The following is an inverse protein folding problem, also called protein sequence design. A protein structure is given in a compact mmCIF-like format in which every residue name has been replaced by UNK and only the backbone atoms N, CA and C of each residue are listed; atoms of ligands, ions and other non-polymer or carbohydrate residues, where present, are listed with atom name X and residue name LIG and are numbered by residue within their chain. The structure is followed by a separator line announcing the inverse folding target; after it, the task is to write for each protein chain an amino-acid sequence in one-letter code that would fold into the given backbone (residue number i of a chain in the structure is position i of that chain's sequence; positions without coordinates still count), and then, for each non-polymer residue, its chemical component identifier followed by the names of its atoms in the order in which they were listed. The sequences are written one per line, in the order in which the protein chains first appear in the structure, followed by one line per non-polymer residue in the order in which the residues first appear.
data_IF_644432792217
#
_entry.id   IF_644432792217
#
_cell.length_a   1.000
_cell.length_b   1.000
_cell.length_c   1.000
_cell.angle_alpha   90.00
_cell.angle_beta   90.00
_cell.angle_gamma   90.00
#
_symmetry.space_group_name_H-M   'P 1'
#
loop_
_entity.id
_entity.type
_entity.pdbx_description
1 polymer ?
#
# COMPACT_ATOMS: atom_id res chain seq x y z
N UNK A 1 -2.51 6.51 -5.16
CA UNK A 1 -1.14 5.63 -4.41
C UNK A 1 -0.29 6.79 -4.58
N UNK A 2 0.23 7.35 -5.60
CA UNK A 2 1.42 8.23 -5.90
C UNK A 2 1.13 9.21 -5.01
N UNK A 3 0.63 9.23 -4.14
CA UNK A 3 0.32 10.44 -2.80
C UNK A 3 0.47 9.72 -1.32
N UNK A 4 1.19 8.80 -1.29
CA UNK A 4 1.44 7.92 -0.18
C UNK A 4 3.39 9.10 0.39
N UNK A 5 2.37 9.03 1.72
CA UNK A 5 3.91 10.02 2.12
C UNK A 5 4.71 8.46 2.98
N UNK A 6 6.13 9.41 3.06
CA UNK A 6 7.14 8.35 3.53
C UNK A 6 6.75 8.16 4.85
N UNK A 7 6.26 9.29 5.63
CA UNK A 7 5.52 8.64 7.22
C UNK A 7 4.21 7.44 7.17
N UNK A 8 3.38 7.30 5.93
CA UNK A 8 2.74 6.24 6.10
C UNK A 8 2.91 5.05 6.02
N UNK A 9 4.09 4.86 4.76
CA UNK A 9 4.78 3.77 4.59
C UNK A 9 5.65 3.37 5.66
N UNK A 10 6.00 4.32 6.36
CA UNK A 10 6.40 3.97 7.57
C UNK A 10 5.84 3.30 8.73
N UNK A 11 4.42 4.20 8.97
CA UNK A 11 3.48 3.33 10.23
C UNK A 11 2.65 2.02 9.69
N UNK A 12 2.71 1.35 8.53
CA UNK A 12 2.80 0.59 8.08
C UNK A 12 3.48 -0.52 8.43
N UNK A 13 5.08 -0.12 8.91
CA UNK A 13 5.82 -0.98 8.88
C UNK A 13 6.66 -2.23 8.36
N UNK A 14 6.33 -2.39 7.36
CA UNK A 14 6.83 -3.56 6.19
C UNK A 14 7.90 -3.17 5.96
N UNK A 15 8.65 -4.49 5.50
CA UNK A 15 10.07 -4.50 4.96
C UNK A 15 11.49 -3.53 5.73
N UNK A 16 11.78 -2.74 4.74
CA UNK A 16 12.97 -1.47 5.50
C UNK A 16 12.19 -0.43 5.88
N UNK A 17 11.04 -0.34 5.91
CA UNK A 17 10.26 0.77 6.58
C UNK A 17 10.27 2.38 4.80
N UNK A 18 10.66 1.93 4.46
CA UNK A 18 10.81 2.88 3.29
C UNK A 18 9.56 3.25 2.09
N UNK A 19 9.62 4.21 1.53
CA UNK A 19 8.32 4.36 0.65
C UNK A 19 8.77 3.66 -0.72
N UNK A 20 10.32 3.24 -1.21
CA UNK A 20 10.55 2.59 -1.98
C UNK A 20 10.32 1.31 -1.89
N UNK A 21 10.18 0.43 -0.87
CA UNK A 21 10.13 -0.87 -0.67
C UNK A 21 8.18 -1.29 -1.00
N UNK A 22 7.54 0.18 -0.07
CA UNK A 22 6.29 -0.04 0.15
C UNK A 22 5.60 -0.05 -1.04
N UNK A 23 6.13 1.10 -2.28
CA UNK A 23 5.30 1.14 -3.31
C UNK A 23 6.06 0.18 -4.29
N UNK A 24 7.33 -0.73 -4.08
CA UNK A 24 7.12 -2.03 -4.78
C UNK A 24 6.28 -3.14 -4.40
N UNK A 25 6.09 -3.51 -3.58
CA UNK A 25 5.50 -4.11 -2.54
C UNK A 25 3.31 -3.91 -2.78
N UNK A 26 3.41 -2.65 -3.03
CA UNK A 26 2.19 -2.20 -3.17
C UNK A 26 1.66 -2.41 -4.24
N UNK A 27 2.76 -2.30 -5.22
CA UNK A 27 2.48 -2.38 -6.67
C UNK A 27 2.18 -3.32 -7.33
N UNK A 28 3.33 -4.68 -6.88
CA UNK A 28 3.01 -5.82 -6.94
C UNK A 28 1.62 -6.72 -6.28
N UNK A 29 0.90 -5.97 -5.11
CA UNK A 29 0.06 -6.66 -4.96
C UNK A 29 -1.72 -6.14 -5.36
N UNK A 30 -1.38 -4.72 -5.70
CA UNK A 30 -2.68 -4.25 -6.42
C UNK A 30 -2.65 -4.92 -7.49
N UNK A 31 -1.72 -4.90 -8.43
CA UNK A 31 -1.31 -5.79 -10.03
C UNK A 31 -2.24 -6.76 -10.39
N UNK A 32 -1.94 -7.54 -9.13
CA UNK A 32 -2.54 -8.92 -9.30
C UNK A 32 -3.98 -8.44 -8.83
N UNK A 33 -4.80 -7.82 -7.69
CA UNK A 33 -5.82 -7.89 -7.96
C UNK A 33 -6.42 -7.48 -8.89
N UNK A 34 -5.74 -5.71 -9.12
CA UNK A 34 -6.59 -5.49 -10.50
C UNK A 34 -7.00 -6.27 -11.65
N UNK A 35 -5.69 -7.24 -11.97
CA UNK A 35 -5.75 -8.24 -12.76
C UNK A 35 -6.71 -9.18 -12.68
N UNK A 36 -7.28 -10.20 -11.15
CA UNK A 36 -8.16 -10.38 -11.12
C UNK A 36 -9.82 -9.81 -10.94
N UNK A 37 -9.58 -8.43 -11.34
CA UNK A 37 -10.87 -7.46 -11.35
C UNK A 37 -10.93 -7.86 -12.44
N UNK A 38 -10.05 -8.24 -13.84
CA UNK A 38 -10.21 -7.45 -14.96
C UNK A 38 -9.99 -5.82 -15.16
N UNK A 39 -9.60 -5.16 -14.32
CA UNK A 39 -9.23 -3.56 -14.62
C UNK A 39 -7.58 -3.82 -14.76
N UNK A 40 -6.93 -2.28 -14.87
CA UNK A 40 -5.58 -1.96 -15.49
C UNK A 40 -5.34 -1.16 -13.72
N UNK A 41 -4.18 -1.76 -13.42
CA UNK A 41 -3.80 -0.82 -12.10
C UNK A 41 -3.27 0.87 -12.54
N UNK A 42 -3.66 1.50 -11.59
CA UNK A 42 -2.73 3.06 -12.23
C UNK A 42 -2.49 3.75 -10.83
N UNK A 43 -1.38 4.24 -11.07
CA UNK A 43 -0.96 4.65 -10.33
C UNK A 43 -1.67 5.93 -8.96
N UNK A 44 -2.54 6.06 -9.66
CA UNK A 44 -3.64 7.25 -9.73
C UNK A 44 -5.18 7.03 -8.82
N UNK A 45 -4.94 5.55 -8.93
CA UNK A 45 -6.09 4.93 -7.85
C UNK A 45 -6.08 5.19 -6.41
N UNK A 46 -7.24 5.55 -6.21
CA UNK A 46 -7.84 6.19 -4.89
C UNK A 46 -7.01 4.50 -3.56
N UNK A 47 -6.75 5.06 -2.75
CA UNK A 47 -6.39 3.99 -1.62
C UNK A 47 -7.32 4.59 -0.62
N UNK A 48 -7.55 3.47 0.29
CA UNK A 48 -8.36 3.71 1.29
C UNK A 48 -7.16 3.38 2.39
N UNK A 49 -6.59 3.97 3.17
CA UNK A 49 -5.79 3.90 4.05
C UNK A 49 -6.18 4.04 5.52
N UNK A 50 -6.11 2.71 6.54
CA UNK A 50 -6.82 2.82 7.83
C UNK A 50 -5.24 2.51 8.82
N UNK A 51 -5.46 2.99 9.75
CA UNK A 51 -4.87 2.66 10.98
C UNK A 51 -5.35 2.55 12.30
N UNK A 52 -4.93 1.13 12.75
CA UNK A 52 -5.68 0.51 14.01
C UNK A 52 -4.67 0.39 14.96
N UNK A 53 -4.98 0.16 16.38
CA UNK A 53 -4.17 -0.34 17.15
C UNK A 53 -4.71 -2.06 18.10
N UNK A 54 -4.28 -2.52 18.37
CA UNK A 54 -4.94 -3.65 18.90
C UNK A 54 -5.25 -3.47 20.63
N UNK A 55 -5.68 -3.66 20.55
CA UNK A 55 -6.80 -3.71 22.05
C UNK A 55 -6.87 -4.54 23.18
N UNK A 56 -6.70 -5.97 22.63
CA UNK A 56 -6.24 -7.10 23.33
C UNK A 56 -5.22 -8.07 23.14
N UNK A 57 -4.71 -8.97 23.80
CA UNK A 57 -3.12 -9.64 23.61
C UNK A 57 -3.54 -11.00 24.22
#
# INVERSE_FOLDING_TARGET
YNQVTEDFAASEGEGDKSLAWWQEAHRNFFSRECHELGIEFREDMLLVLEHFKVVYH
#
